data_IF_812497172851
#
_entry.id   IF_812497172851
#
_cell.length_a   1.000
_cell.length_b   1.000
_cell.length_c   1.000
_cell.angle_alpha   90.00
_cell.angle_beta   90.00
_cell.angle_gamma   90.00
#
_symmetry.space_group_name_H-M   'P 1'
#
loop_
_entity.id
_entity.type
_entity.pdbx_description
1 polymer ?
#
# COMPACT_ATOMS: atom_id res chain seq x y z
N UNK A 1 -28.95 14.29 6.34
CA UNK A 1 -28.81 12.66 6.93
C UNK A 1 -27.45 12.60 6.06
N UNK A 2 -28.26 11.69 5.05
CA UNK A 2 -27.17 11.13 4.13
C UNK A 2 -26.28 11.22 3.57
N UNK A 3 -25.85 12.87 3.26
CA UNK A 3 -25.40 13.30 2.76
C UNK A 3 -23.73 13.50 3.47
N UNK A 4 -24.22 13.58 5.06
CA UNK A 4 -23.17 13.49 6.03
C UNK A 4 -22.42 12.11 6.00
N UNK A 5 -23.35 10.79 6.29
CA UNK A 5 -22.71 9.76 6.15
C UNK A 5 -22.48 9.65 5.27
N UNK A 6 -22.44 9.97 3.86
CA UNK A 6 -21.61 10.00 2.72
C UNK A 6 -20.05 10.51 3.05
N UNK A 7 -20.43 12.03 3.36
CA UNK A 7 -19.11 12.04 4.35
C UNK A 7 -18.34 12.00 4.49
N UNK A 8 -18.84 10.97 5.80
CA UNK A 8 -18.08 10.07 6.97
C UNK A 8 -17.27 9.60 6.31
N UNK A 9 -17.60 8.47 5.17
CA UNK A 9 -17.21 7.36 4.32
C UNK A 9 -16.13 8.00 2.94
N UNK A 10 -16.31 8.91 2.90
CA UNK A 10 -15.34 9.46 2.25
C UNK A 10 -14.24 10.28 3.07
N UNK A 11 -14.37 10.52 4.06
CA UNK A 11 -13.27 10.59 4.64
C UNK A 11 -12.46 9.36 5.06
N UNK A 12 -12.99 8.71 5.50
CA UNK A 12 -12.35 7.30 5.60
C UNK A 12 -11.67 6.75 4.27
N UNK A 13 -12.05 6.98 3.16
CA UNK A 13 -11.69 6.76 1.65
C UNK A 13 -10.14 7.66 1.99
N UNK A 14 -10.48 9.03 2.10
CA UNK A 14 -9.10 10.08 1.85
C UNK A 14 -7.98 9.75 2.66
N UNK A 15 -8.40 8.78 4.01
CA UNK A 15 -7.32 8.78 5.41
C UNK A 15 -6.57 7.30 5.07
N UNK A 16 -7.42 6.57 3.91
CA UNK A 16 -6.55 4.97 3.25
C UNK A 16 -5.66 5.97 2.61
N UNK A 17 -6.18 6.28 1.20
CA UNK A 17 -5.10 6.96 0.20
C UNK A 17 -4.41 7.91 0.55
N UNK A 18 -3.99 8.72 2.01
CA UNK A 18 -3.32 9.50 2.48
C UNK A 18 -1.88 8.16 3.28
N UNK A 19 -3.18 7.13 3.82
CA UNK A 19 -1.76 6.55 4.70
C UNK A 19 -0.85 5.66 3.58
N UNK A 20 -1.78 5.16 2.85
CA UNK A 20 -1.13 4.61 1.24
C UNK A 20 0.06 5.70 0.83
N UNK A 21 -0.27 6.93 0.66
CA UNK A 21 0.97 8.03 0.18
C UNK A 21 1.95 8.04 1.20
N UNK A 22 1.92 8.12 2.27
CA UNK A 22 2.85 8.25 3.76
C UNK A 22 3.47 6.84 3.50
N UNK A 23 2.85 5.92 3.23
CA UNK A 23 3.83 4.63 3.78
C UNK A 23 4.72 4.19 1.96
N UNK A 24 4.06 4.87 1.04
CA UNK A 24 5.23 4.79 -0.58
C UNK A 24 6.31 5.63 0.09
N UNK A 25 5.59 6.98 0.67
CA UNK A 25 6.77 7.95 0.97
C UNK A 25 8.07 7.40 2.01
N UNK A 26 7.77 6.50 2.91
CA UNK A 26 8.66 6.13 3.93
C UNK A 26 9.24 4.64 3.36
N UNK A 27 8.76 3.89 2.49
CA UNK A 27 9.63 3.26 1.77
C UNK A 27 10.53 3.21 0.66
N UNK A 28 10.68 4.80 0.53
CA UNK A 28 11.66 5.40 -0.57
C UNK A 28 12.72 5.71 0.44
N UNK A 29 11.83 6.32 1.26
CA UNK A 29 13.16 7.25 2.53
C UNK A 29 13.83 5.93 3.41
N UNK A 30 13.19 4.95 3.71
CA UNK A 30 14.11 3.59 4.36
C UNK A 30 15.31 2.65 3.23
N UNK A 31 14.69 2.61 2.14
CA UNK A 31 15.46 1.83 1.10
C UNK A 31 16.73 2.99 0.65
N UNK A 32 16.41 4.09 0.21
CA UNK A 32 17.60 5.02 0.44
C UNK A 32 18.23 5.25 1.50
N UNK A 33 17.91 4.79 2.46
CA UNK A 33 18.86 5.04 3.68
C UNK A 33 19.78 4.16 3.91
N UNK A 34 19.19 2.95 3.79
CA UNK A 34 20.03 1.27 3.65
C UNK A 34 20.67 1.44 1.91
N UNK A 35 20.30 1.74 1.32
CA UNK A 35 21.59 1.95 0.16
C UNK A 35 22.54 2.91 0.13
N UNK A 36 22.27 3.99 1.02
CA UNK A 36 23.51 5.00 1.43
C UNK A 36 24.49 4.81 2.28
N UNK A 37 23.84 3.59 3.30
CA UNK A 37 25.02 2.94 4.20
C UNK A 37 25.53 1.58 3.05
N UNK A 38 25.05 0.95 2.97
CA UNK A 38 25.63 -0.38 2.29
C UNK A 38 26.64 0.75 1.03
N UNK A 39 26.60 1.39 0.36
CA UNK A 39 27.56 2.24 -0.43
C UNK A 39 28.88 2.85 0.18
N UNK A 40 28.42 2.89 1.93
CA UNK A 40 29.43 3.14 2.64
C UNK A 40 30.27 2.35 3.19
N UNK A 41 29.88 0.76 3.96
CA UNK A 41 30.15 -0.01 4.55
C UNK A 41 30.64 -1.11 4.00
N UNK A 42 31.26 -1.37 2.73
CA UNK A 42 31.48 -2.80 2.05
C UNK A 42 31.23 -3.65 2.13
N UNK A 43 29.84 -4.03 3.27
CA UNK A 43 29.34 -4.52 3.49
C UNK A 43 28.13 -5.12 2.99
N UNK A 44 28.05 -6.24 1.50
CA UNK A 44 27.27 -6.03 0.14
C UNK A 44 26.07 -6.71 1.09
N UNK A 45 26.27 -7.55 2.13
CA UNK A 45 25.14 -7.65 3.03
C UNK A 45 23.91 -6.89 3.75
N UNK A 46 24.03 -6.06 3.29
CA UNK A 46 23.28 -4.58 3.56
C UNK A 46 22.38 -4.35 2.91
N UNK A 47 22.32 -4.76 1.40
CA UNK A 47 21.62 -4.60 0.72
C UNK A 47 20.10 -5.38 0.94
N UNK A 48 20.87 -7.13 1.08
CA UNK A 48 19.69 -7.91 1.65
C UNK A 48 18.55 -6.81 2.70
N UNK A 49 19.13 -6.38 3.83
CA UNK A 49 18.29 -5.86 4.69
C UNK A 49 17.32 -4.71 3.88
N UNK A 50 17.65 -4.36 2.93
CA UNK A 50 16.54 -3.01 2.33
C UNK A 50 14.98 -4.34 1.34
N UNK A 51 14.99 -5.50 1.51
CA UNK A 51 14.30 -6.35 0.99
C UNK A 51 13.20 -6.45 1.89
N UNK A 52 13.56 -6.94 2.86
CA UNK A 52 12.79 -6.40 4.32
C UNK A 52 11.76 -5.27 4.43
N UNK A 53 12.16 -4.35 4.65
CA UNK A 53 10.93 -3.02 4.90
C UNK A 53 10.16 -3.31 3.40
N UNK A 54 10.97 -2.88 2.02
CA UNK A 54 10.16 -3.00 1.00
C UNK A 54 9.39 -4.10 0.58
N UNK A 55 9.41 -5.41 1.33
CA UNK A 55 8.23 -6.51 1.13
C UNK A 55 7.02 -5.83 2.51
N UNK A 56 7.35 -5.33 3.49
CA UNK A 56 6.62 -5.12 4.64
C UNK A 56 5.86 -3.83 4.02
N UNK A 57 6.00 -2.82 3.34
CA UNK A 57 5.67 -1.79 2.91
C UNK A 57 4.69 -2.08 2.04
N UNK A 58 4.90 -2.87 1.08
CA UNK A 58 4.35 -3.92 0.18
C UNK A 58 3.04 -4.00 0.45
N UNK A 59 2.85 -4.97 1.08
CA UNK A 59 1.82 -5.41 2.55
C UNK A 59 0.96 -4.64 2.78
N UNK A 60 1.48 -3.42 3.64
CA UNK A 60 0.78 -2.37 4.62
C UNK A 60 -0.06 -1.77 3.39
N UNK A 61 0.80 -1.44 1.94
CA UNK A 61 0.34 -0.32 1.44
C UNK A 61 -1.23 -0.92 0.33
N UNK A 62 -0.48 -2.18 0.36
CA UNK A 62 -1.97 -3.21 -0.29
C UNK A 62 -3.14 -3.47 0.58
N UNK A 63 -2.84 -3.66 2.30
CA UNK A 63 -3.54 -3.38 2.79
C UNK A 63 -4.52 -1.92 3.18
N UNK A 64 -4.00 -0.87 2.52
CA UNK A 64 -4.47 0.02 2.84
C UNK A 64 -5.55 0.67 1.38
N UNK A 65 -4.70 0.07 0.53
CA UNK A 65 -5.85 -0.11 -1.03
C UNK A 65 -7.26 -0.85 -0.83
N UNK A 66 -6.41 -2.52 -0.15
CA UNK A 66 -7.63 -3.05 -0.14
C UNK A 66 -9.01 -2.37 0.91
N UNK A 67 -8.60 -1.66 1.73
CA UNK A 67 -9.48 -1.15 3.01
C UNK A 67 -10.04 -0.23 1.95
N UNK A 68 -9.62 0.82 1.13
CA UNK A 68 -10.20 2.11 0.24
C UNK A 68 -11.15 1.12 -0.59
N UNK A 69 -10.86 0.35 -1.15
CA UNK A 69 -11.56 -0.26 -2.44
C UNK A 69 -13.38 -0.85 -1.44
N UNK A 70 -12.76 -1.41 0.15
CA UNK A 70 -13.96 -1.85 0.62
C UNK A 70 -15.23 -0.75 0.40
N UNK A 71 -14.30 0.19 1.41
CA UNK A 71 -15.15 1.83 1.74
C UNK A 71 -15.36 1.99 0.33
N UNK A 72 -14.75 2.24 -1.01
CA UNK A 72 -15.94 2.41 -1.85
C UNK A 72 -16.88 1.83 -2.83
N UNK A 73 -16.65 0.41 -2.13
CA UNK A 73 -18.46 -0.47 -1.96
C UNK A 73 -19.04 -0.08 -1.25
N UNK A 74 -18.92 0.73 -0.01
CA UNK A 74 -20.15 1.00 0.88
C UNK A 74 -20.48 2.38 0.37
N UNK A 75 -19.29 3.34 0.01
CA UNK A 75 -19.99 4.28 -0.54
C UNK A 75 -20.76 3.99 -1.81
N UNK A 76 -20.35 3.16 -2.65
CA UNK A 76 -21.79 3.22 -4.07
C UNK A 76 -22.83 2.77 -3.62
N UNK A 77 -22.86 1.83 -2.12
CA UNK A 77 -24.24 1.04 -1.58
C UNK A 77 -25.16 2.01 -1.53
N UNK A 78 -24.36 2.84 -0.11
CA UNK A 78 -25.30 3.54 0.45
C UNK A 78 -25.77 5.03 -0.21
N UNK A 79 -25.07 5.59 -1.47
CA UNK A 79 -25.35 6.33 -2.34
C UNK A 79 -26.64 5.55 -2.94
N UNK A 80 -26.99 4.81 -3.24
CA UNK A 80 -28.22 4.21 -3.98
C UNK A 80 -29.69 4.23 -3.23
N UNK A 81 -29.60 3.74 -1.64
CA UNK A 81 -30.38 3.34 -0.80
C UNK A 81 -31.09 4.67 -0.75
N UNK A 82 -32.45 4.67 -0.25
CA UNK A 82 -33.35 5.01 0.07
C UNK A 82 -33.91 5.58 1.86
N UNK A 83 -33.47 4.27 2.82
CA UNK A 83 -33.34 4.33 3.86
C UNK A 83 -31.95 4.00 4.22
N UNK A 84 -31.83 4.37 5.25
CA UNK A 84 -29.89 4.41 5.18
C UNK A 84 -29.61 3.77 7.01
N UNK A 85 -29.01 2.48 7.16
CA UNK A 85 -28.95 2.35 8.38
C UNK A 85 -27.03 2.47 9.01
N UNK A 86 -26.78 3.80 8.69
CA UNK A 86 -25.64 4.39 9.05
C UNK A 86 -24.42 3.67 9.45
N UNK A 87 -24.47 2.30 9.17
CA UNK A 87 -23.30 1.12 9.52
C UNK A 87 -22.21 1.29 8.49
N UNK A 88 -20.92 1.33 9.17
CA UNK A 88 -20.00 1.68 8.15
C UNK A 88 -19.32 -0.03 8.06
N UNK A 89 -19.86 -1.07 8.03
CA UNK A 89 -19.76 -2.18 7.99
C UNK A 89 -19.54 -2.93 6.51
N UNK A 90 -18.01 -3.15 6.74
CA UNK A 90 -17.29 -3.40 5.44
C UNK A 90 -17.62 -5.06 5.26
N UNK A 91 -18.08 -5.77 5.80
CA UNK A 91 -17.96 -6.86 5.68
C UNK A 91 -18.70 -7.63 4.82
N UNK A 92 -20.24 -7.05 4.76
CA UNK A 92 -20.84 -7.53 3.32
C UNK A 92 -20.40 -7.75 1.98
N UNK A 93 -18.98 -6.59 1.96
CA UNK A 93 -17.99 -6.02 0.35
C UNK A 93 -17.14 -6.70 0.46
N UNK A 94 -16.57 -7.51 1.56
CA UNK A 94 -15.34 -8.70 1.70
C UNK A 94 -15.24 -9.77 0.97
N UNK A 95 -14.65 -9.61 0.01
CA UNK A 95 -14.06 -11.30 -0.38
C UNK A 95 -12.82 -11.44 -0.01
N UNK A 96 -12.22 -11.60 1.21
CA UNK A 96 -11.58 -12.07 1.87
C UNK A 96 -9.95 -11.72 1.06
N UNK A 97 -8.97 -12.66 0.82
CA UNK A 97 -8.15 -12.58 0.68
C UNK A 97 -7.86 -12.78 -0.76
N UNK A 98 -8.92 -12.39 -1.76
CA UNK A 98 -9.20 -12.76 -3.14
C UNK A 98 -8.71 -11.08 -3.51
N UNK A 99 -9.35 -10.49 -2.93
CA UNK A 99 -9.71 -8.76 -3.12
C UNK A 99 -7.93 -8.53 -2.45
N UNK A 100 -7.59 -8.66 -1.03
CA UNK A 100 -6.67 -8.39 -0.66
C UNK A 100 -5.17 -8.52 -1.70
N UNK A 101 -5.09 -9.87 -2.55
CA UNK A 101 -4.31 -10.10 -3.49
C UNK A 101 -4.56 -9.70 -4.50
N UNK A 102 -5.59 -8.93 -5.11
CA UNK A 102 -5.88 -7.80 -6.47
C UNK A 102 -5.90 -6.72 -5.85
N UNK A 103 -5.45 -6.33 -4.35
CA UNK A 103 -5.02 -4.94 -4.12
C UNK A 103 -3.95 -5.37 -4.42
N UNK A 104 -2.75 -5.94 -3.83
CA UNK A 104 -1.65 -6.18 -3.77
C UNK A 104 -0.81 -6.25 -4.97
N UNK A 105 -1.17 -6.97 -6.10
CA UNK A 105 -1.46 -6.94 -7.15
C UNK A 105 -1.97 -5.96 -8.61
N UNK A 106 -2.12 -4.82 -7.88
CA UNK A 106 -2.57 -3.87 -8.65
C UNK A 106 -1.80 -3.01 -9.38
N UNK A 107 -1.71 -2.38 -10.68
CA UNK A 107 -0.93 -1.85 -11.23
C UNK A 107 -0.25 -0.59 -10.81
N UNK A 108 -0.69 0.21 -9.66
CA UNK A 108 0.04 1.03 -9.08
C UNK A 108 1.06 0.67 -8.14
N UNK A 109 0.64 -0.20 -7.12
CA UNK A 109 1.59 -1.00 -6.32
C UNK A 109 2.56 -1.36 -7.27
N UNK A 110 1.88 -2.86 -7.84
CA UNK A 110 2.91 -3.77 -8.81
C UNK A 110 4.14 -2.32 -9.43
N UNK A 111 3.82 -1.24 -9.72
CA UNK A 111 4.42 -0.44 -10.74
C UNK A 111 5.71 -0.09 -9.70
N UNK A 112 4.98 0.58 -8.25
CA UNK A 112 5.61 1.21 -7.43
C UNK A 112 7.10 0.13 -6.76
N UNK A 113 6.18 -0.43 -6.42
CA UNK A 113 7.35 -1.99 -5.53
C UNK A 113 8.36 -2.33 -6.52
N UNK A 114 7.97 -3.01 -7.56
CA UNK A 114 8.15 -3.34 -8.78
C UNK A 114 9.54 -2.70 -8.94
N UNK A 115 9.78 -1.44 -9.02
CA UNK A 115 10.59 -0.50 -9.45
C UNK A 115 11.58 -0.41 -8.24
N UNK A 116 11.20 -0.23 -7.14
CA UNK A 116 11.94 -0.42 -5.82
C UNK A 116 12.88 -1.79 -5.75
N UNK A 117 12.31 -2.86 -6.18
CA UNK A 117 12.78 -4.35 -6.18
C UNK A 117 13.37 -4.18 -7.58
N UNK A 118 13.59 -3.60 -8.37
CA UNK A 118 14.47 -3.95 -9.75
C UNK A 118 15.56 -2.81 -9.28
N UNK A 119 15.43 -1.93 -8.66
CA UNK A 119 16.98 -1.37 -8.37
C UNK A 119 17.41 -1.86 -7.54
N UNK A 120 16.82 -2.41 -6.19
CA UNK A 120 17.45 -3.45 -5.44
C UNK A 120 18.69 -4.49 -6.15
N UNK A 121 17.70 -5.13 -6.98
CA UNK A 121 18.39 -6.24 -7.71
C UNK A 121 19.37 -5.78 -8.66
N UNK A 122 19.51 -4.49 -9.30
CA UNK A 122 20.38 -4.04 -10.15
C UNK A 122 21.89 -4.01 -9.10
N UNK A 123 21.43 -2.98 -7.92
CA UNK A 123 22.35 -3.15 -7.07
C UNK A 123 23.17 -3.85 -6.20
N UNK A 124 22.41 -5.13 -6.20
CA UNK A 124 22.64 -6.59 -5.14
C UNK A 124 23.66 -7.52 -6.74
N UNK A 125 23.45 -6.97 -8.38
CA UNK A 125 24.02 -7.73 -8.83
C UNK A 125 25.25 -7.03 -9.44
N UNK A 126 25.08 -5.67 -9.04
CA UNK A 126 26.81 -5.07 -9.51
C UNK A 126 27.53 -5.17 -8.43
N UNK A 127 27.04 -5.08 -6.99
CA UNK A 127 28.17 -5.65 -5.72
C UNK A 127 28.54 -6.90 -6.16
N UNK A 128 27.85 -7.61 -6.69
CA UNK A 128 28.28 -9.30 -6.71
C UNK A 128 29.51 -9.52 -7.79
N UNK A 129 29.37 -8.36 -8.51
CA UNK A 129 30.44 -8.94 -9.77
C UNK A 129 31.62 -7.82 -10.38
N UNK A 130 31.99 -7.49 -8.61
CA UNK A 130 32.90 -5.92 -8.25
C UNK A 130 34.19 -7.06 -7.48
#
# INVERSE_FOLDING_TARGET
>A
MKEKHLEFVQGVINRMGQNSFLIKGWAVTLVSALFALAAKDTNQKFVIVAYFPTIIFWLLDSYFLYQERLFRRVYDHVRQQTAIDFSLNTKPFDKGFSDWAGAALSKTILLFYGVIMLVLLIVMYYLNHK
#
